data_IF_025493997177
#
_entry.id   IF_025493997177
#
_cell.length_a   1.000
_cell.length_b   1.000
_cell.length_c   1.000
_cell.angle_alpha   90.00
_cell.angle_beta   90.00
_cell.angle_gamma   90.00
#
_symmetry.space_group_name_H-M   'P 1'
#
loop_
_entity.id
_entity.type
_entity.pdbx_description
1 polymer ?
#
# COMPACT_ATOMS: atom_id res chain seq x y z
N UNK A 1 -13.50 -15.73 10.06
CA UNK A 1 -13.97 -14.54 10.25
C UNK A 1 -13.29 -13.67 10.50
N UNK A 2 -12.93 -12.42 9.72
CA UNK A 2 -11.51 -11.29 9.50
C UNK A 2 -12.35 -10.54 10.30
N UNK A 3 -12.22 -9.78 11.23
CA UNK A 3 -12.46 -8.43 11.85
C UNK A 3 -12.10 -7.89 11.01
N UNK A 4 -13.20 -6.55 10.73
CA UNK A 4 -12.55 -5.36 9.62
C UNK A 4 -13.04 -4.42 10.50
N UNK A 5 -11.97 -3.68 11.14
CA UNK A 5 -11.75 -2.37 11.90
C UNK A 5 -11.80 -1.24 10.83
N UNK A 6 -12.68 -0.72 10.21
CA UNK A 6 -13.33 0.14 9.73
C UNK A 6 -12.67 1.46 10.45
N UNK A 7 -11.40 2.05 10.55
CA UNK A 7 -10.93 3.42 11.22
C UNK A 7 -10.94 4.19 10.06
N UNK A 8 -11.59 4.94 10.05
CA UNK A 8 -12.01 5.96 8.81
C UNK A 8 -10.69 7.44 9.50
N UNK A 9 -9.50 7.32 9.48
CA UNK A 9 -8.41 8.08 9.05
C UNK A 9 -8.39 8.87 8.27
N UNK A 10 -9.12 10.07 8.28
CA UNK A 10 -9.12 11.19 6.71
C UNK A 10 -7.43 11.77 7.95
N UNK A 11 -6.57 11.68 7.37
CA UNK A 11 -4.93 12.41 7.47
C UNK A 11 -4.80 13.63 6.65
N UNK A 12 -4.93 15.10 6.75
CA UNK A 12 -5.19 15.50 5.91
C UNK A 12 -3.24 16.02 6.33
N UNK A 13 -2.33 15.83 5.87
CA UNK A 13 -1.21 16.45 5.26
C UNK A 13 -0.80 18.28 5.85
N UNK A 14 -0.42 18.59 6.53
CA UNK A 14 0.19 20.34 6.89
C UNK A 14 1.65 19.86 6.67
N UNK A 15 2.41 20.22 5.73
CA UNK A 15 3.43 20.34 5.81
C UNK A 15 4.33 21.42 6.11
N UNK A 16 4.12 21.75 7.54
CA UNK A 16 5.08 22.84 8.18
C UNK A 16 6.86 23.04 8.09
N UNK A 17 7.35 23.71 7.26
CA UNK A 17 8.70 23.70 7.61
C UNK A 17 9.24 25.25 9.00
N UNK A 18 10.09 23.97 10.00
CA UNK A 18 10.32 25.03 10.56
C UNK A 18 11.94 24.74 10.75
N UNK A 19 12.59 25.83 10.12
CA UNK A 19 14.30 25.86 10.16
C UNK A 19 14.76 26.09 11.82
N UNK A 20 15.87 25.35 12.27
CA UNK A 20 16.48 25.35 13.34
C UNK A 20 17.51 26.64 13.29
N UNK A 21 17.96 27.30 14.11
CA UNK A 21 19.04 27.73 14.71
C UNK A 21 19.69 27.39 15.97
N UNK A 22 20.25 27.22 16.36
CA UNK A 22 21.10 26.79 17.36
C UNK A 22 21.96 27.66 17.44
N UNK A 23 22.05 28.19 19.36
CA UNK A 23 23.25 29.23 19.61
C UNK A 23 23.29 28.64 21.28
N UNK A 24 23.96 28.45 21.64
CA UNK A 24 24.94 28.18 22.68
C UNK A 24 25.69 29.10 23.38
N UNK A 25 25.89 29.34 25.11
CA UNK A 25 26.75 29.68 25.81
C UNK A 25 26.43 29.59 27.31
N UNK A 26 26.77 28.92 28.07
CA UNK A 26 27.08 29.12 29.14
C UNK A 26 26.97 29.97 30.30
N UNK A 27 26.70 28.78 31.52
CA UNK A 27 27.09 29.02 33.10
C UNK A 27 27.21 30.54 33.55
N UNK A 28 26.81 31.07 34.20
CA UNK A 28 27.22 31.23 35.94
C UNK A 28 26.74 30.96 37.07
N UNK A 29 26.69 30.39 37.92
CA UNK A 29 26.77 30.26 39.51
C UNK A 29 26.59 31.29 40.29
N UNK A 30 25.23 31.77 41.11
CA UNK A 30 26.24 32.08 42.40
C UNK A 30 24.29 31.95 43.35
N UNK A 31 24.80 31.07 43.89
CA UNK A 31 24.15 31.09 45.63
C UNK A 31 23.33 32.53 46.30
N UNK A 32 22.17 32.11 47.10
CA UNK A 32 21.95 32.43 48.22
C UNK A 32 20.59 33.17 48.91
N UNK A 33 19.95 32.27 49.84
CA UNK A 33 19.26 32.71 50.91
C UNK A 33 17.48 33.33 50.71
N UNK A 34 16.93 32.01 50.98
CA UNK A 34 15.97 32.09 52.39
C UNK A 34 14.80 33.19 52.43
N UNK A 35 13.71 32.54 52.48
CA UNK A 35 12.75 33.09 53.71
C UNK A 35 11.25 33.70 53.07
N UNK A 36 10.02 33.03 53.09
CA UNK A 36 8.72 33.32 53.35
C UNK A 36 7.68 33.05 52.61
N UNK A 37 7.41 32.17 52.90
CA UNK A 37 5.66 31.55 53.22
C UNK A 37 4.83 32.65 52.37
N UNK A 38 4.37 32.03 51.53
CA UNK A 38 3.25 32.61 50.73
C UNK A 38 2.71 31.22 50.22
N UNK A 39 1.27 31.20 50.91
CA UNK A 39 0.57 30.50 50.29
C UNK A 39 -0.03 30.63 48.98
N UNK A 40 0.53 29.40 48.30
CA UNK A 40 -0.03 29.18 46.94
C UNK A 40 -1.43 29.15 46.88
N UNK A 41 -2.21 30.29 46.48
CA UNK A 41 -3.67 29.68 46.26
C UNK A 41 -3.16 28.94 44.93
N UNK A 42 -3.43 27.95 45.02
CA UNK A 42 -3.49 27.38 43.51
C UNK A 42 -5.02 27.66 42.69
N UNK A 43 -4.76 28.89 42.01
CA UNK A 43 -5.35 29.03 41.11
C UNK A 43 -5.96 27.77 39.68
N UNK A 44 -6.69 27.15 39.99
CA UNK A 44 -7.14 26.08 39.55
C UNK A 44 -7.21 26.56 38.17
N UNK A 45 -7.19 26.63 37.47
CA UNK A 45 -7.18 27.47 36.13
C UNK A 45 -8.73 26.59 35.50
N UNK A 46 -9.75 26.75 35.59
CA UNK A 46 -11.27 26.40 35.46
C UNK A 46 -11.38 26.10 33.77
N UNK A 47 -11.15 24.78 33.39
CA UNK A 47 -10.91 23.71 32.42
C UNK A 47 -12.27 23.97 31.46
N UNK A 48 -12.50 24.82 30.33
CA UNK A 48 -13.48 25.28 29.57
C UNK A 48 -14.15 23.78 28.93
N UNK A 49 -15.05 23.63 29.00
CA UNK A 49 -15.83 22.75 28.08
C UNK A 49 -15.68 22.45 26.45
N UNK A 50 -14.91 20.89 26.18
CA UNK A 50 -14.41 20.66 24.89
C UNK A 50 -15.07 19.30 24.77
N UNK A 51 -15.56 19.28 23.22
CA UNK A 51 -16.15 17.84 22.66
C UNK A 51 -15.35 17.65 21.59
N UNK A 52 -14.78 16.06 21.29
CA UNK A 52 -13.98 16.05 20.14
C UNK A 52 -14.91 15.90 19.50
N UNK A 53 -14.56 14.86 18.25
CA UNK A 53 -15.61 14.76 17.14
C UNK A 53 -15.46 13.18 17.74
N UNK A 54 -17.51 12.88 17.10
CA UNK A 54 -18.12 11.44 17.49
C UNK A 54 -17.16 10.57 16.38
N UNK A 55 -16.73 9.55 17.53
CA UNK A 55 -16.23 8.18 17.01
C UNK A 55 -17.40 7.20 17.00
N UNK A 56 -17.73 6.74 15.17
CA UNK A 56 -18.79 5.64 15.63
C UNK A 56 -18.07 5.01 15.31
N UNK A 57 -19.62 3.41 16.00
CA UNK A 57 -18.79 1.85 15.95
C UNK A 57 -19.82 1.17 15.81
N UNK A 58 -20.22 1.25 14.81
CA UNK A 58 -21.77 0.22 13.79
C UNK A 58 -21.35 -1.28 14.28
N UNK A 59 -20.59 -2.16 14.63
CA UNK A 59 -20.42 -3.15 14.74
C UNK A 59 -21.27 -3.25 16.51
N UNK A 60 -21.28 -2.34 17.11
CA UNK A 60 -21.93 -2.22 18.53
C UNK A 60 -23.17 -1.41 18.71
N UNK A 61 -23.23 -1.08 17.47
CA UNK A 61 -24.15 0.10 17.20
C UNK A 61 -24.07 1.33 18.11
N UNK A 62 -23.06 1.62 18.49
CA UNK A 62 -22.79 3.11 19.65
C UNK A 62 -21.90 3.87 18.69
N UNK A 63 -21.70 5.06 19.32
CA UNK A 63 -21.08 5.89 19.34
C UNK A 63 -20.52 7.00 20.45
N UNK A 64 -19.29 7.22 20.50
CA UNK A 64 -18.15 7.44 21.51
C UNK A 64 -17.68 9.07 21.61
N UNK A 65 -18.89 10.17 22.23
CA UNK A 65 -17.61 10.92 22.64
C UNK A 65 -17.34 11.20 23.90
N UNK A 66 -15.62 11.95 23.19
CA UNK A 66 -14.61 12.18 24.45
C UNK A 66 -14.66 13.72 24.61
N UNK A 67 -13.96 14.43 25.62
CA UNK A 67 -13.90 15.96 25.87
C UNK A 67 -12.89 15.97 27.29
N UNK A 68 -13.30 17.62 27.25
CA UNK A 68 -12.18 18.11 28.14
C UNK A 68 -13.41 19.22 29.14
N UNK A 69 -13.74 19.18 30.41
CA UNK A 69 -14.39 19.78 31.40
C UNK A 69 -13.62 19.94 32.76
N UNK A 70 -14.36 21.02 33.58
CA UNK A 70 -13.71 21.31 34.54
C UNK A 70 -14.21 20.06 35.90
N UNK A 71 -12.65 19.53 36.37
CA UNK A 71 -13.38 18.35 37.39
C UNK A 71 -14.21 18.06 38.04
N UNK A 72 -14.83 19.67 38.86
CA UNK A 72 -15.85 19.80 40.08
C UNK A 72 -17.09 20.33 39.43
N UNK A 73 -17.11 19.99 37.98
CA UNK A 73 -18.47 20.41 37.27
C UNK A 73 -18.81 19.04 36.80
N UNK A 74 -20.24 18.63 36.26
CA UNK A 74 -20.75 17.38 35.87
C UNK A 74 -21.26 17.99 34.96
N UNK A 75 -20.78 17.40 33.44
CA UNK A 75 -21.42 17.10 32.47
C UNK A 75 -22.62 16.93 32.00
N UNK A 76 -23.91 17.42 31.85
CA UNK A 76 -24.91 17.05 31.67
C UNK A 76 -25.14 16.36 29.95
N UNK A 77 -25.61 15.41 29.79
CA UNK A 77 -25.67 15.10 28.23
C UNK A 77 -27.07 15.40 27.99
N UNK A 78 -27.77 16.08 27.48
CA UNK A 78 -29.32 15.79 26.44
C UNK A 78 -29.55 15.58 25.20
N UNK A 79 -30.55 15.36 24.68
CA UNK A 79 -30.79 15.39 22.98
C UNK A 79 -32.38 15.41 23.18
N UNK A 80 -32.86 16.46 22.20
CA UNK A 80 -34.66 16.79 21.91
C UNK A 80 -34.77 17.52 23.88
N UNK A 81 -33.94 17.53 24.50
CA UNK A 81 -34.28 18.39 25.82
C UNK A 81 -34.41 17.37 27.08
N UNK A 82 -34.52 15.54 26.67
CA UNK A 82 -34.15 14.68 27.51
C UNK A 82 -32.85 14.22 27.80
N UNK A 83 -32.45 14.02 29.31
CA UNK A 83 -31.44 13.36 29.68
C UNK A 83 -31.00 12.25 28.94
N UNK A 84 -29.65 12.27 29.05
CA UNK A 84 -29.25 10.86 28.11
C UNK A 84 -28.26 10.77 29.18
N UNK A 85 -27.21 11.49 29.69
CA UNK A 85 -26.54 11.16 30.55
C UNK A 85 -25.54 12.23 31.36
N UNK A 86 -25.52 12.14 32.60
CA UNK A 86 -24.74 12.94 33.73
C UNK A 86 -22.86 11.94 33.86
N UNK A 87 -21.94 13.01 33.93
CA UNK A 87 -20.92 12.57 33.84
C UNK A 87 -19.47 13.54 34.53
N UNK A 88 -19.21 13.19 35.83
CA UNK A 88 -18.13 14.00 36.04
C UNK A 88 -16.99 13.80 35.56
N UNK A 89 -16.13 14.49 35.09
CA UNK A 89 -14.41 14.54 34.24
C UNK A 89 -13.83 14.05 35.73
N UNK A 90 -13.21 13.31 34.81
CA UNK A 90 -11.55 12.62 35.96
C UNK A 90 -10.86 14.14 36.17
N UNK A 91 -10.09 13.72 37.22
CA UNK A 91 -8.96 15.10 37.96
C UNK A 91 -8.14 15.65 36.59
N UNK A 92 -7.95 15.00 35.93
CA UNK A 92 -7.00 16.01 34.46
C UNK A 92 -7.98 16.54 33.66
N UNK A 93 -9.82 16.43 33.89
CA UNK A 93 -10.36 17.14 33.16
C UNK A 93 -11.00 16.30 31.99
N UNK A 94 -10.69 15.41 31.81
CA UNK A 94 -10.82 14.07 30.80
C UNK A 94 -12.27 13.57 31.24
N UNK A 95 -13.31 13.65 29.73
CA UNK A 95 -14.85 12.66 30.26
C UNK A 95 -15.00 12.08 28.79
N UNK A 96 -15.21 10.81 28.45
CA UNK A 96 -15.96 10.05 27.67
C UNK A 96 -17.19 9.20 27.78
N UNK A 97 -17.77 9.44 26.58
CA UNK A 97 -19.19 8.33 26.81
C UNK A 97 -19.16 7.37 25.63
N UNK A 98 -20.26 6.38 25.85
CA UNK A 98 -20.91 5.68 24.47
C UNK A 98 -22.03 5.31 25.13
N UNK A 99 -22.73 5.94 23.70
CA UNK A 99 -24.04 5.74 23.74
C UNK A 99 -24.58 5.31 22.46
N UNK A 100 -25.68 4.07 22.47
CA UNK A 100 -26.54 4.06 21.17
C UNK A 100 -25.95 5.08 20.22
N UNK A 101 -26.44 4.25 18.87
CA UNK A 101 -26.04 5.17 17.70
C UNK A 101 -28.09 5.45 17.60
N UNK A 102 -28.51 6.84 17.13
CA UNK A 102 -29.74 7.18 16.58
C UNK A 102 -30.39 6.23 15.04
N UNK A 103 -31.16 5.47 15.28
CA UNK A 103 -31.51 4.58 14.22
C UNK A 103 -31.87 4.88 12.60
N UNK A 104 -32.40 6.15 12.63
CA UNK A 104 -33.11 6.65 11.42
C UNK A 104 -32.44 7.55 10.53
N UNK A 105 -32.48 9.06 12.24
CA UNK A 105 -31.95 10.46 11.71
C UNK A 105 -30.89 10.59 12.36
N UNK A 106 -29.92 11.82 12.28
CA UNK A 106 -29.03 12.50 12.58
C UNK A 106 -29.40 13.38 13.72
N UNK A 107 -29.52 13.10 14.92
CA UNK A 107 -29.61 13.61 16.30
C UNK A 107 -28.73 14.51 16.69
N UNK A 108 -28.80 15.49 17.15
CA UNK A 108 -28.37 16.67 17.97
C UNK A 108 -28.02 16.65 19.72
N UNK A 109 -27.43 16.40 19.95
CA UNK A 109 -26.74 16.27 21.68
C UNK A 109 -25.97 17.72 22.35
N UNK A 110 -26.75 18.14 22.91
CA UNK A 110 -26.17 18.63 23.82
C UNK A 110 -25.54 18.60 25.15
N UNK A 111 -24.82 19.52 25.17
CA UNK A 111 -23.74 19.08 26.30
C UNK A 111 -23.13 20.55 26.87
N UNK A 112 -23.50 20.29 28.48
CA UNK A 112 -23.41 21.77 28.83
C UNK A 112 -23.04 21.07 30.85
N UNK A 113 -21.94 22.09 30.89
CA UNK A 113 -21.15 21.91 32.27
C UNK A 113 -21.89 22.93 33.06
N UNK A 114 -23.03 23.31 32.55
CA UNK A 114 -23.69 24.64 33.39
C UNK A 114 -23.53 26.14 33.39
N UNK A 115 -22.10 26.48 32.68
CA UNK A 115 -21.54 27.59 32.15
C UNK A 115 -21.50 27.88 30.67
N UNK A 116 -21.12 26.37 30.26
CA UNK A 116 -20.98 26.25 28.64
C UNK A 116 -21.63 25.14 28.14
N UNK A 117 -22.04 25.51 26.72
CA UNK A 117 -22.61 24.84 25.77
C UNK A 117 -22.37 24.06 24.63
N UNK A 118 -22.24 23.28 24.52
CA UNK A 118 -21.53 22.47 23.42
C UNK A 118 -22.42 21.57 22.68
N UNK A 119 -22.85 21.57 21.23
CA UNK A 119 -23.46 21.03 20.63
C UNK A 119 -22.46 20.04 19.33
N UNK A 120 -23.22 18.51 19.47
CA UNK A 120 -22.46 17.82 18.79
C UNK A 120 -24.10 16.95 17.75
N UNK A 121 -23.99 16.89 16.32
CA UNK A 121 -24.66 16.17 15.82
C UNK A 121 -24.22 14.72 15.08
N UNK A 122 -24.80 14.01 15.61
CA UNK A 122 -24.78 12.44 15.47
C UNK A 122 -25.29 11.77 14.51
N UNK A 123 -24.76 11.19 13.64
CA UNK A 123 -25.39 11.24 12.58
C UNK A 123 -26.30 9.52 12.54
N UNK A 124 -27.06 9.08 12.34
CA UNK A 124 -27.79 7.97 12.12
C UNK A 124 -27.01 6.45 11.88
N UNK A 125 -27.30 5.35 12.32
CA UNK A 125 -26.88 4.20 11.81
C UNK A 125 -27.68 3.75 10.47
N UNK A 126 -28.40 4.05 9.57
CA UNK A 126 -28.64 3.97 8.24
C UNK A 126 -28.12 5.00 7.58
N UNK A 127 -27.64 6.48 7.95
CA UNK A 127 -26.40 6.96 7.16
C UNK A 127 -25.11 6.53 6.97
N UNK A 128 -24.32 6.22 8.64
CA UNK A 128 -23.60 5.53 8.24
C UNK A 128 -23.63 4.30 7.50
N UNK A 129 -24.23 3.36 7.61
CA UNK A 129 -24.16 2.03 6.58
C UNK A 129 -24.47 2.43 5.29
N UNK A 130 -25.16 3.66 5.02
CA UNK A 130 -25.55 3.88 3.51
C UNK A 130 -23.90 4.66 3.03
N UNK A 131 -23.27 5.59 3.74
CA UNK A 131 -21.79 5.74 3.34
C UNK A 131 -20.53 4.80 3.38
N UNK A 132 -20.67 3.62 4.49
CA UNK A 132 -19.89 2.16 4.25
C UNK A 132 -20.46 2.07 2.77
N UNK A 133 -21.86 1.45 2.76
CA UNK A 133 -21.89 0.71 1.51
C UNK A 133 -21.39 1.55 -0.01
N UNK A 134 -21.26 2.59 -0.26
CA UNK A 134 -20.97 3.81 -1.00
C UNK A 134 -19.71 3.95 -0.84
N UNK A 135 -18.82 3.70 -0.07
CA UNK A 135 -17.31 3.60 -0.16
C UNK A 135 -17.07 2.37 -0.21
N UNK A 136 -17.69 1.00 0.20
CA UNK A 136 -17.52 -0.37 -0.14
C UNK A 136 -17.48 -0.75 -1.89
N UNK A 137 -18.69 0.34 -2.45
CA UNK A 137 -19.03 -0.09 -4.12
C UNK A 137 -17.54 0.35 -4.79
N UNK A 138 -17.52 2.10 -4.19
CA UNK A 138 -16.07 2.86 -5.37
C UNK A 138 -15.04 1.82 -4.75
N UNK A 139 -14.42 0.98 -3.38
CA UNK A 139 -13.19 0.42 -3.49
C UNK A 139 -13.69 -0.96 -4.56
N UNK A 140 -14.72 -1.64 -4.73
CA UNK A 140 -14.44 -3.18 -5.55
C UNK A 140 -14.74 -2.28 -7.12
N UNK A 141 -15.20 -1.07 -7.73
CA UNK A 141 -15.40 -0.56 -8.82
C UNK A 141 -13.73 -0.04 -9.08
N UNK A 142 -12.84 0.19 -8.19
CA UNK A 142 -11.87 0.85 -8.30
C UNK A 142 -10.79 -0.24 -8.67
N UNK A 143 -10.80 -1.42 -7.62
CA UNK A 143 -10.15 -2.78 -7.91
C UNK A 143 -10.03 -3.61 -9.42
N UNK A 144 -11.86 -3.58 -9.80
CA UNK A 144 -11.92 -4.19 -11.05
C UNK A 144 -10.88 -3.30 -12.30
N UNK A 145 -11.29 -2.11 -12.19
CA UNK A 145 -10.71 -0.72 -12.90
C UNK A 145 -8.94 -0.99 -13.22
N UNK A 146 -8.34 -1.40 -11.82
CA UNK A 146 -7.11 -1.61 -11.50
C UNK A 146 -6.67 -2.95 -12.42
N UNK A 147 -7.29 -4.01 -12.21
CA UNK A 147 -7.37 -5.29 -12.56
C UNK A 147 -7.65 -5.40 -13.71
N UNK A 148 -8.14 -4.75 -14.65
CA UNK A 148 -8.45 -4.68 -16.17
C UNK A 148 -7.11 -3.75 -16.45
N UNK A 149 -7.06 -2.70 -16.06
CA UNK A 149 -5.95 -2.23 -16.91
C UNK A 149 -4.93 -2.80 -16.47
N UNK A 150 -4.28 -3.53 -15.45
CA UNK A 150 -3.36 -4.55 -15.21
C UNK A 150 -2.98 -5.72 -16.30
N UNK A 151 -3.96 -6.11 -16.71
CA UNK A 151 -4.21 -7.03 -17.82
C UNK A 151 -3.97 -6.56 -19.07
N UNK A 152 -4.62 -5.61 -19.15
CA UNK A 152 -4.31 -5.13 -20.62
C UNK A 152 -3.32 -4.61 -20.97
N UNK A 153 -2.16 -3.87 -19.73
CA UNK A 153 -0.75 -3.35 -20.16
C UNK A 153 0.20 -4.92 -20.10
N UNK A 154 -0.27 -5.65 -19.82
CA UNK A 154 0.91 -6.98 -19.64
C UNK A 154 0.17 -7.41 -20.74
N UNK A 155 -1.44 -7.52 -21.40
CA UNK A 155 -1.33 -8.18 -22.71
C UNK A 155 -0.62 -7.27 -24.10
N UNK A 156 -0.73 -5.68 -24.01
CA UNK A 156 0.15 -4.83 -24.62
C UNK A 156 1.93 -4.96 -24.82
N UNK A 157 2.23 -5.06 -23.67
CA UNK A 157 3.59 -5.72 -23.26
C UNK A 157 4.08 -7.17 -24.02
N UNK A 158 3.28 -7.92 -23.46
CA UNK A 158 3.20 -9.53 -24.18
C UNK A 158 3.28 -9.13 -26.25
N UNK A 159 2.21 -8.17 -26.62
CA UNK A 159 2.14 -7.85 -28.27
C UNK A 159 3.82 -7.60 -28.69
N UNK A 160 3.94 -6.33 -27.77
CA UNK A 160 5.22 -5.77 -27.96
C UNK A 160 6.83 -6.65 -28.23
N UNK A 161 6.32 -7.82 -28.05
CA UNK A 161 7.57 -8.73 -28.49
C UNK A 161 7.56 -9.50 -29.67
N UNK A 162 6.72 -9.51 -30.41
CA UNK A 162 5.76 -9.92 -31.70
C UNK A 162 5.68 -9.07 -33.02
N UNK A 163 7.46 -8.85 -33.01
CA UNK A 163 8.09 -7.50 -33.80
C UNK A 163 8.37 -8.41 -35.29
N UNK A 164 8.04 -9.74 -35.57
CA UNK A 164 8.16 -10.40 -36.59
C UNK A 164 9.76 -10.76 -37.15
N UNK A 165 10.68 -10.51 -35.94
CA UNK A 165 11.72 -10.66 -36.21
C UNK A 165 12.21 -12.26 -36.40
N UNK A 166 13.12 -13.05 -37.36
CA UNK A 166 13.22 -14.12 -37.51
C UNK A 166 14.15 -14.55 -37.04
N UNK A 167 14.28 -15.93 -37.19
CA UNK A 167 15.99 -16.58 -37.00
C UNK A 167 16.68 -15.72 -38.09
N UNK A 168 16.64 -16.15 -39.25
CA UNK A 168 17.45 -15.67 -40.08
C UNK A 168 17.75 -13.92 -40.31
N UNK A 169 16.83 -12.88 -39.57
CA UNK A 169 17.52 -11.96 -39.39
C UNK A 169 18.52 -11.59 -38.24
N UNK A 170 18.25 -12.45 -36.91
CA UNK A 170 18.94 -12.94 -36.49
C UNK A 170 20.73 -13.40 -36.45
N UNK A 171 20.47 -14.24 -37.13
CA UNK A 171 21.90 -15.28 -37.96
C UNK A 171 22.60 -14.21 -38.74
N UNK A 172 22.15 -13.52 -39.64
CA UNK A 172 22.57 -13.04 -40.75
C UNK A 172 22.83 -11.54 -40.28
N UNK A 173 22.33 -10.97 -39.38
CA UNK A 173 22.43 -9.61 -39.40
C UNK A 173 22.22 -9.43 -37.85
N UNK A 174 23.19 -9.91 -36.92
CA UNK A 174 22.86 -10.24 -35.11
C UNK A 174 23.18 -8.03 -35.16
N UNK A 175 24.07 -7.54 -35.47
CA UNK A 175 24.45 -5.73 -35.06
C UNK A 175 23.08 -5.65 -34.84
N UNK A 176 22.54 -5.84 -36.52
CA UNK A 176 21.35 -4.59 -36.58
C UNK A 176 19.99 -5.11 -35.79
N UNK A 177 20.01 -6.33 -35.69
CA UNK A 177 18.98 -6.37 -34.63
C UNK A 177 19.32 -6.48 -33.02
N UNK A 178 20.65 -6.25 -32.65
CA UNK A 178 20.86 -6.15 -31.10
C UNK A 178 19.89 -5.39 -30.36
N UNK A 179 19.46 -6.16 -29.55
CA UNK A 179 18.67 -5.31 -28.44
C UNK A 179 17.31 -5.00 -28.84
N UNK A 180 16.54 -5.55 -29.94
CA UNK A 180 15.30 -5.95 -30.67
C UNK A 180 14.92 -6.71 -29.46
N UNK A 181 13.63 -6.19 -29.70
CA UNK A 181 12.05 -7.65 -29.20
C UNK A 181 11.95 -8.98 -29.42
N UNK A 182 12.04 -9.71 -29.63
CA UNK A 182 12.03 -10.73 -30.18
C UNK A 182 11.00 -11.75 -29.28
N UNK A 183 10.08 -13.30 -30.01
CA UNK A 183 9.14 -13.47 -29.42
C UNK A 183 9.53 -14.96 -30.39
N UNK A 184 9.46 -16.11 -29.81
CA UNK A 184 10.16 -17.30 -30.46
C UNK A 184 9.15 -18.46 -29.69
N UNK A 185 8.74 -19.76 -30.88
CA UNK A 185 8.09 -20.80 -30.09
C UNK A 185 8.99 -21.83 -30.30
N UNK A 186 9.44 -22.32 -29.69
CA UNK A 186 10.36 -23.84 -29.76
C UNK A 186 10.67 -24.59 -28.90
N UNK A 187 11.68 -25.51 -28.98
CA UNK A 187 11.94 -26.85 -28.22
C UNK A 187 13.28 -26.57 -27.42
N UNK A 188 13.39 -26.77 -25.84
CA UNK A 188 14.68 -27.07 -25.36
C UNK A 188 15.05 -28.15 -25.61
N UNK A 189 16.55 -28.06 -26.23
CA UNK A 189 17.46 -29.13 -26.95
C UNK A 189 18.44 -29.61 -26.11
N UNK A 190 19.00 -28.90 -24.75
CA UNK A 190 19.95 -28.58 -23.85
C UNK A 190 19.77 -27.70 -23.00
N UNK A 191 19.77 -28.03 -21.74
CA UNK A 191 20.20 -27.40 -20.65
C UNK A 191 21.65 -27.14 -20.28
N UNK A 192 22.27 -25.84 -19.74
CA UNK A 192 23.44 -25.77 -19.41
C UNK A 192 23.29 -24.91 -18.46
N UNK A 193 23.07 -25.24 -17.11
CA UNK A 193 22.96 -24.77 -15.57
C UNK A 193 24.06 -23.78 -15.86
N UNK A 194 24.10 -22.35 -14.98
CA UNK A 194 25.40 -21.44 -14.40
C UNK A 194 24.32 -21.13 -12.95
N UNK A 195 25.62 -20.40 -11.97
CA UNK A 195 25.11 -19.93 -10.73
C UNK A 195 23.94 -19.32 -10.48
N UNK A 196 24.03 -18.02 -11.54
CA UNK A 196 23.21 -17.15 -11.60
C UNK A 196 21.88 -17.03 -12.47
N UNK A 197 22.24 -17.09 -14.00
CA UNK A 197 21.74 -17.88 -15.10
C UNK A 197 21.80 -19.22 -15.56
N UNK A 198 20.90 -19.81 -16.06
CA UNK A 198 20.55 -21.09 -16.90
C UNK A 198 21.08 -20.32 -18.42
N UNK A 199 21.46 -21.20 -19.18
CA UNK A 199 21.43 -21.16 -21.06
C UNK A 199 21.14 -22.42 -21.56
N UNK A 200 20.03 -22.16 -22.43
CA UNK A 200 19.27 -23.10 -22.75
C UNK A 200 19.99 -23.66 -24.55
N UNK A 201 19.80 -24.38 -25.33
CA UNK A 201 19.95 -24.51 -26.70
C UNK A 201 18.52 -24.56 -26.74
N UNK A 202 17.72 -23.78 -28.01
CA UNK A 202 16.54 -23.68 -28.09
C UNK A 202 16.35 -23.69 -29.63
N UNK A 203 15.77 -24.96 -30.32
CA UNK A 203 15.36 -25.17 -31.69
C UNK A 203 13.96 -24.21 -31.62
N UNK A 204 13.75 -23.28 -32.45
CA UNK A 204 13.30 -22.57 -33.05
C UNK A 204 11.99 -23.58 -33.77
N UNK A 205 10.43 -23.80 -33.65
CA UNK A 205 9.24 -24.09 -33.92
C UNK A 205 9.67 -25.31 -34.53
N UNK A 206 10.55 -26.37 -33.24
CA UNK A 206 11.04 -27.53 -33.68
C UNK A 206 12.32 -27.80 -35.05
N UNK A 207 12.79 -27.08 -34.99
CA UNK A 207 13.92 -26.62 -36.56
C UNK A 207 15.00 -26.62 -35.51
N UNK A 208 15.80 -28.09 -35.92
CA UNK A 208 16.51 -28.04 -35.28
C UNK A 208 18.43 -27.46 -36.24
N UNK A 209 18.02 -27.02 -37.29
CA UNK A 209 18.96 -25.86 -38.50
C UNK A 209 19.03 -24.45 -37.82
N UNK A 210 17.46 -24.30 -37.10
CA UNK A 210 17.45 -23.00 -36.35
C UNK A 210 17.65 -23.28 -34.65
N UNK A 211 18.72 -23.20 -34.20
CA UNK A 211 18.83 -23.31 -32.71
C UNK A 211 19.57 -21.83 -32.55
N UNK A 212 19.11 -21.20 -31.66
CA UNK A 212 19.38 -20.09 -30.93
C UNK A 212 19.70 -20.38 -29.34
N UNK A 213 20.90 -19.46 -28.62
CA UNK A 213 21.15 -19.87 -27.29
C UNK A 213 20.15 -18.62 -26.63
N UNK A 214 19.53 -19.49 -25.59
CA UNK A 214 18.75 -18.59 -24.53
C UNK A 214 19.12 -18.63 -23.31
N UNK A 215 19.12 -17.47 -22.45
CA UNK A 215 19.56 -17.16 -21.45
C UNK A 215 18.53 -16.51 -20.35
N UNK A 216 18.16 -17.19 -19.56
CA UNK A 216 17.01 -17.47 -18.47
C UNK A 216 17.54 -17.37 -16.62
N UNK A 217 17.01 -16.07 -16.27
CA UNK A 217 17.63 -15.55 -14.73
C UNK A 217 16.89 -17.12 -13.85
N UNK A 218 17.43 -17.21 -12.83
CA UNK A 218 17.50 -18.41 -11.51
C UNK A 218 15.63 -17.88 -11.20
N UNK A 219 15.63 -16.52 -10.97
CA UNK A 219 14.21 -16.06 -10.55
C UNK A 219 13.42 -16.63 -10.98
N UNK A 220 13.42 -16.54 -12.60
CA UNK A 220 12.55 -17.07 -13.49
C UNK A 220 12.09 -18.62 -13.81
N UNK A 221 13.27 -19.55 -13.21
CA UNK A 221 13.12 -20.75 -13.46
C UNK A 221 13.00 -21.34 -11.88
N UNK A 222 12.56 -20.43 -11.10
CA UNK A 222 12.21 -20.27 -9.06
C UNK A 222 10.91 -21.26 -9.07
N UNK A 223 9.99 -21.08 -10.43
CA UNK A 223 8.77 -21.52 -10.01
C UNK A 223 8.35 -22.72 -11.11
N UNK A 224 9.28 -22.92 -12.34
CA UNK A 224 8.67 -23.62 -13.62
C UNK A 224 10.37 -23.87 -13.78
N UNK A 225 11.00 -25.04 -13.36
CA UNK A 225 12.54 -25.41 -14.05
C UNK A 225 11.82 -25.85 -15.49
N UNK A 226 12.79 -25.51 -16.34
CA UNK A 226 12.82 -25.87 -17.82
C UNK A 226 13.61 -27.14 -17.92
N UNK A 227 13.56 -28.60 -18.60
CA UNK A 227 14.15 -29.58 -19.04
C UNK A 227 14.08 -29.77 -20.41
N UNK A 228 15.03 -30.56 -21.03
CA UNK A 228 14.98 -30.99 -22.29
C UNK A 228 13.85 -31.32 -23.02
N UNK A 229 13.32 -31.35 -23.88
CA UNK A 229 11.91 -31.68 -24.57
C UNK A 229 11.42 -30.66 -24.35
N UNK A 230 11.28 -29.71 -23.30
CA UNK A 230 10.28 -28.85 -23.25
C UNK A 230 9.91 -27.95 -24.51
N UNK A 231 9.06 -27.76 -24.90
CA UNK A 231 8.45 -27.27 -25.43
C UNK A 231 7.78 -25.73 -25.10
N UNK A 232 8.61 -24.49 -25.37
CA UNK A 232 7.83 -23.22 -24.55
C UNK A 232 7.77 -21.94 -25.61
N UNK A 233 7.16 -20.94 -25.42
CA UNK A 233 7.51 -19.77 -25.89
C UNK A 233 7.55 -18.51 -25.21
N UNK A 234 9.04 -18.09 -25.77
CA UNK A 234 9.94 -17.23 -25.06
C UNK A 234 9.29 -15.76 -25.76
N UNK A 235 9.63 -14.77 -24.63
CA UNK A 235 9.78 -13.39 -25.25
C UNK A 235 10.90 -12.62 -24.43
N UNK A 236 11.97 -12.10 -25.22
CA UNK A 236 13.12 -11.70 -24.99
C UNK A 236 13.75 -10.35 -25.82
N UNK A 237 14.81 -10.45 -25.49
CA UNK A 237 15.59 -9.43 -26.09
C UNK A 237 16.70 -10.05 -27.04
N UNK A 238 17.29 -9.71 -28.13
CA UNK A 238 18.15 -10.41 -29.09
C UNK A 238 19.37 -9.51 -28.29
N UNK A 239 20.51 -10.40 -28.03
CA UNK A 239 21.83 -10.21 -27.54
C UNK A 239 23.07 -9.91 -28.45
N UNK A 240 22.49 -10.20 -29.80
CA UNK A 240 23.50 -10.49 -31.10
C UNK A 240 23.71 -12.17 -31.26
N UNK A 241 25.67 -12.42 -31.13
CA UNK A 241 25.61 -13.73 -31.77
C UNK A 241 26.66 -14.02 -30.26
N UNK A 242 26.54 -15.50 -30.01
CA UNK A 242 27.11 -16.16 -28.48
C UNK A 242 28.08 -17.90 -29.74
N UNK A 243 29.23 -17.24 -29.28
CA UNK A 243 30.27 -18.16 -29.62
C UNK A 243 30.79 -19.15 -28.37
N UNK A 244 30.69 -20.66 -28.44
CA UNK A 244 30.65 -21.98 -27.29
C UNK A 244 31.86 -22.80 -27.98
N UNK A 245 32.53 -23.45 -27.23
CA UNK A 245 32.97 -24.71 -27.45
C UNK A 245 32.03 -26.08 -27.49
N UNK A 246 31.58 -26.45 -28.55
CA UNK A 246 30.67 -28.02 -27.84
C UNK A 246 31.82 -29.03 -27.73
N UNK A 247 31.10 -29.91 -27.37
CA UNK A 247 31.62 -30.74 -26.86
C UNK A 247 32.62 -31.85 -27.97
N UNK A 248 33.09 -31.51 -29.18
CA UNK A 248 33.86 -32.30 -29.79
C UNK A 248 34.48 -31.20 -30.14
N UNK A 249 35.20 -30.24 -29.36
CA UNK A 249 36.05 -29.34 -29.28
C UNK A 249 35.86 -28.20 -30.84
N UNK A 250 34.85 -28.18 -31.55
CA UNK A 250 34.68 -27.12 -32.22
C UNK A 250 33.79 -25.89 -32.08
N UNK A 251 34.26 -25.16 -32.29
CA UNK A 251 33.57 -23.38 -32.45
C UNK A 251 32.52 -23.18 -32.99
N UNK A 252 30.84 -22.96 -31.93
CA UNK A 252 29.64 -22.74 -32.53
C UNK A 252 29.37 -20.94 -32.08
N UNK A 253 28.70 -20.78 -33.30
CA UNK A 253 28.39 -18.89 -33.10
C UNK A 253 26.67 -19.22 -33.43
N UNK A 254 25.54 -19.06 -32.80
CA UNK A 254 24.77 -18.69 -32.79
C UNK A 254 23.81 -17.49 -32.07
N UNK A 255 22.47 -17.00 -32.60
CA UNK A 255 22.11 -15.67 -31.88
C UNK A 255 21.56 -16.55 -30.77
N UNK A 256 22.07 -15.40 -29.61
CA UNK A 256 21.40 -15.31 -28.08
C UNK A 256 20.33 -14.31 -27.85
N UNK A 257 19.65 -14.97 -27.43
CA UNK A 257 18.48 -14.04 -26.73
C UNK A 257 18.54 -13.90 -25.27
N UNK A 258 18.61 -12.73 -24.55
CA UNK A 258 18.36 -13.03 -22.88
C UNK A 258 16.26 -12.71 -22.80
N UNK A 259 16.10 -13.94 -22.00
CA UNK A 259 14.67 -14.16 -22.04
C UNK A 259 14.14 -13.24 -20.77
N UNK A 260 12.91 -12.49 -21.10
CA UNK A 260 12.26 -11.52 -20.01
C UNK A 260 11.00 -12.22 -19.28
N UNK A 261 10.71 -13.56 -20.30
CA UNK A 261 9.66 -14.33 -19.85
C UNK A 261 9.63 -15.29 -20.91
N UNK A 262 9.04 -16.43 -20.44
CA UNK A 262 7.97 -17.39 -21.27
C UNK A 262 7.30 -18.26 -20.64
N UNK A 263 6.29 -19.35 -21.49
CA UNK A 263 5.44 -19.78 -21.25
C UNK A 263 5.48 -21.12 -21.75
N UNK A 264 5.08 -22.06 -20.87
CA UNK A 264 4.61 -23.15 -21.05
C UNK A 264 4.03 -23.63 -22.40
N UNK A 265 4.00 -24.32 -23.60
CA UNK A 265 3.32 -24.58 -23.71
C UNK A 265 2.76 -26.05 -24.15
N UNK A 266 1.60 -26.78 -23.18
CA UNK A 266 1.59 -27.96 -23.25
C UNK A 266 0.62 -28.73 -24.52
#
# INVERSE_FOLDING_TARGET
>A
MKKIVIGLLLSTMFLGACTSNAKTTTENSSTIKSSENSTSESTTESIALYVSRPAYYLENNNFHLAGKADPQKTVTITTSGELVKEITPSEDGSFSITVPLPETETQDFELTDGTTNEKVSIKSKAELQKAADEVEAKRKEQEKQKAEAEKKAAEEEKASYDTGVTFENLARNPDTYLAEKVKFSGRIIQVIKGDDQSQFRFAIDDNYDQVILIEISEDQLSNNRLLEDDYITIRGVSFGEYTYTSALGGEITVPAVVVDSFEMNN
#
